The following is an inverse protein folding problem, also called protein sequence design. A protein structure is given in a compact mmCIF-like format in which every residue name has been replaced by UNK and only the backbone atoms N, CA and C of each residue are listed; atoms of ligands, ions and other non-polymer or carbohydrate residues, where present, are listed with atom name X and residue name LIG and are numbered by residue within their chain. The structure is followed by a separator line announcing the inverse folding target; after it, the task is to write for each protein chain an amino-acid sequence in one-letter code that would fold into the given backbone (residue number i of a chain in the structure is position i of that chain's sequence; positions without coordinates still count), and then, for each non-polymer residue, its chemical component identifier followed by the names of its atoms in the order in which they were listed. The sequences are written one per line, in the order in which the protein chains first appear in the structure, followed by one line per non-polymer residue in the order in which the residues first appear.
data_IF_941516030120
#
_entry.id   IF_941516030120
#
_cell.length_a   1.000
_cell.length_b   1.000
_cell.length_c   1.000
_cell.angle_alpha   90.00
_cell.angle_beta   90.00
_cell.angle_gamma   90.00
#
_symmetry.space_group_name_H-M   'P 1'
#
loop_
_entity.id
_entity.type
_entity.pdbx_description
1 polymer ?
#
# COMPACT_ATOMS: atom_id res chain seq x y z
N UNK A 1 -2.85 11.24 -2.36
CA UNK A 1 -2.59 11.01 -0.94
C UNK A 1 -1.52 9.64 -0.88
N UNK A 2 -1.30 10.10 0.31
CA UNK A 2 -0.18 9.32 0.35
C UNK A 2 -0.54 8.80 2.18
N UNK A 3 -0.60 6.96 1.93
CA UNK A 3 -0.50 7.00 3.99
C UNK A 3 0.88 6.02 4.20
N UNK A 4 1.34 5.93 4.76
CA UNK A 4 2.73 4.78 4.83
C UNK A 4 3.20 4.38 6.44
N UNK A 5 3.25 3.32 6.93
CA UNK A 5 3.57 2.66 7.88
C UNK A 5 2.61 2.83 8.94
N UNK A 6 1.32 2.33 8.42
CA UNK A 6 -0.01 2.85 8.86
C UNK A 6 -0.21 1.28 9.79
N UNK A 7 -0.29 1.39 11.06
CA UNK A 7 -0.69 -0.28 11.93
C UNK A 7 -1.98 -1.13 11.88
N UNK A 8 -2.52 -0.31 10.72
CA UNK A 8 -3.82 -0.71 10.16
C UNK A 8 -3.83 -0.70 8.71
N UNK A 9 -5.29 -0.44 8.28
CA UNK A 9 -5.31 -0.56 6.65
C UNK A 9 -4.57 0.84 6.31
N UNK A 10 -3.98 1.12 4.90
CA UNK A 10 -3.80 2.18 4.39
C UNK A 10 -4.94 3.08 4.23
N UNK A 11 -6.23 3.22 3.09
CA UNK A 11 -6.77 4.01 3.64
C UNK A 11 -8.26 2.91 3.21
N UNK A 12 -9.13 3.59 4.62
CA UNK A 12 -10.77 2.80 4.46
C UNK A 12 -11.80 4.02 4.35
N UNK A 13 -12.85 3.73 3.24
CA UNK A 13 -13.64 4.52 2.63
C UNK A 13 -15.18 3.48 3.34
N UNK A 14 -15.48 4.66 4.46
CA UNK A 14 -17.13 4.20 5.11
C UNK A 14 -17.97 5.15 3.70
N UNK A 15 -18.83 4.83 2.85
CA UNK A 15 -19.54 4.63 2.08
C UNK A 15 -19.67 6.16 0.86
N UNK A 16 -20.70 6.50 -0.01
CA UNK A 16 -21.04 7.52 -0.17
C UNK A 16 -20.29 7.51 -1.68
N UNK A 17 -20.15 9.03 -2.04
CA UNK A 17 -19.65 8.96 -3.42
C UNK A 17 -18.32 9.86 -3.77
N UNK A 18 -17.42 9.37 -2.49
CA UNK A 18 -15.95 10.25 -2.72
C UNK A 18 -15.20 9.62 -4.11
N UNK A 19 -15.02 10.41 -4.92
CA UNK A 19 -13.63 9.86 -5.65
C UNK A 19 -12.48 10.12 -5.16
N UNK A 20 -11.37 9.17 -5.42
CA UNK A 20 -9.99 9.49 -4.96
C UNK A 20 -9.53 8.96 -6.10
N UNK A 21 -8.25 9.86 -6.46
CA UNK A 21 -7.32 10.10 -7.45
C UNK A 21 -5.70 10.33 -7.03
N UNK A 22 -4.61 9.36 -7.50
CA UNK A 22 -3.32 9.56 -7.27
C UNK A 22 -3.48 9.07 -5.50
N UNK A 23 -3.43 7.97 -5.08
CA UNK A 23 -3.34 7.32 -3.96
C UNK A 23 -2.71 6.42 -3.86
N UNK A 24 -1.21 6.60 -2.66
CA UNK A 24 -0.52 5.53 -2.22
C UNK A 24 -0.76 5.26 -0.81
N UNK A 25 -0.68 3.90 -0.36
CA UNK A 25 -0.96 2.74 0.83
C UNK A 25 0.58 2.40 0.85
N UNK A 26 1.55 2.58 1.54
CA UNK A 26 2.58 1.64 1.70
C UNK A 26 3.11 1.19 2.73
N UNK A 27 3.46 0.25 2.77
CA UNK A 27 3.88 -0.85 3.93
C UNK A 27 2.65 -0.71 5.20
N UNK A 28 1.85 -0.67 5.26
CA UNK A 28 0.94 -0.76 6.31
C UNK A 28 0.63 -1.86 6.62
N UNK A 29 0.04 -2.34 7.83
CA UNK A 29 0.24 -3.72 8.45
C UNK A 29 -0.88 -4.44 8.22
N UNK A 30 -2.32 -3.57 8.02
CA UNK A 30 -3.27 -3.99 7.19
C UNK A 30 -3.80 -4.00 5.87
N UNK A 31 -4.79 -4.03 5.29
CA UNK A 31 -5.22 -3.63 3.68
C UNK A 31 -4.50 -2.65 3.22
N UNK A 32 -4.33 -2.50 2.26
CA UNK A 32 -3.69 -1.56 1.68
C UNK A 32 -5.20 -0.11 1.86
N UNK A 33 -5.71 -0.80 0.53
CA UNK A 33 -7.48 0.07 0.28
C UNK A 33 -8.60 -1.07 0.86
N UNK A 34 -9.20 -0.26 1.62
CA UNK A 34 -10.22 -1.01 2.07
C UNK A 34 -11.91 0.00 1.81
N UNK A 35 -13.23 -0.80 1.63
CA UNK A 35 -14.20 0.00 1.60
C UNK A 35 -15.30 -0.77 2.21
N UNK A 36 -16.31 0.17 2.28
CA UNK A 36 -17.42 -0.19 3.15
C UNK A 36 -18.56 0.16 2.90
N UNK A 37 -19.90 0.26 3.79
CA UNK A 37 -21.14 0.92 3.86
C UNK A 37 -21.37 1.23 2.81
N UNK A 38 -21.52 0.95 1.42
CA UNK A 38 -22.00 1.16 0.08
C UNK A 38 -21.29 2.44 -0.67
N UNK A 39 -19.77 2.04 -0.81
CA UNK A 39 -19.08 3.22 -1.74
C UNK A 39 -19.20 3.10 -3.30
N UNK A 40 -19.94 4.14 -3.76
CA UNK A 40 -20.16 4.57 -4.77
C UNK A 40 -19.57 4.92 -5.76
N UNK A 41 -18.11 5.62 -5.01
CA UNK A 41 -17.36 6.69 -5.79
C UNK A 41 -16.10 5.94 -7.35
N UNK A 42 -15.44 6.76 -7.59
CA UNK A 42 -14.79 6.67 -8.56
C UNK A 42 -12.95 6.52 -8.17
N UNK A 43 -12.46 5.54 -8.35
CA UNK A 43 -10.53 5.51 -8.15
C UNK A 43 -9.76 5.84 -9.28
N UNK A 44 -9.16 5.75 -9.70
CA UNK A 44 -7.83 6.22 -10.16
C UNK A 44 -5.90 6.21 -9.96
N UNK A 45 -5.21 5.74 -10.18
CA UNK A 45 -3.95 5.32 -9.75
C UNK A 45 -3.36 5.25 -8.37
N UNK A 46 -4.00 4.21 -8.02
CA UNK A 46 -4.07 3.67 -7.22
C UNK A 46 -3.21 2.82 -6.32
N UNK A 47 -1.94 2.96 -5.76
CA UNK A 47 -0.96 2.34 -5.08
C UNK A 47 -0.98 1.59 -4.28
N UNK A 48 -0.51 0.08 -4.45
CA UNK A 48 -0.90 -0.55 -2.58
C UNK A 48 1.05 -0.97 -2.93
N UNK A 49 1.45 -0.92 -1.67
CA UNK A 49 2.45 -1.91 -1.31
C UNK A 49 3.01 -2.31 -0.16
N UNK A 50 2.67 -3.97 0.06
CA UNK A 50 1.95 -4.09 0.82
C UNK A 50 3.39 -4.73 2.32
N UNK A 51 3.32 -4.52 3.63
CA UNK A 51 4.34 -5.08 4.52
C UNK A 51 3.85 -6.27 5.39
N UNK A 52 4.39 -7.56 5.14
CA UNK A 52 3.30 -8.78 5.55
C UNK A 52 4.27 -8.76 6.94
N UNK A 53 4.18 -8.28 7.47
CA UNK A 53 4.67 -8.08 9.20
C UNK A 53 3.97 -9.24 9.98
N UNK A 54 4.56 -10.15 10.74
CA UNK A 54 4.28 -11.17 11.92
C UNK A 54 2.64 -11.53 11.23
N UNK A 55 2.61 -11.79 10.11
CA UNK A 55 1.50 -12.72 9.63
C UNK A 55 -0.24 -11.81 9.44
N UNK A 56 0.23 -10.13 9.79
CA UNK A 56 -0.59 -8.94 9.64
C UNK A 56 -0.40 -8.63 8.11
N UNK A 57 -1.82 -8.52 7.98
CA UNK A 57 -2.18 -7.98 6.38
C UNK A 57 -2.18 -9.14 5.81
N UNK A 58 -3.67 -9.91 5.50
CA UNK A 58 -4.10 -11.46 4.81
C UNK A 58 -4.37 -10.43 3.26
N UNK A 59 -4.54 -9.48 3.07
CA UNK A 59 -5.04 -8.55 1.88
C UNK A 59 -4.34 -7.51 1.36
N UNK A 60 -4.10 -7.48 0.29
CA UNK A 60 -3.44 -6.15 -0.11
C UNK A 60 -4.65 -4.84 -0.41
N UNK A 61 -6.10 -5.47 -0.99
CA UNK A 61 -7.16 -4.67 -0.56
C UNK A 61 -8.03 -5.84 -0.33
N UNK A 62 -9.12 -5.40 0.90
CA UNK A 62 -10.42 -6.00 1.14
C UNK A 62 -11.55 -5.07 0.96
N UNK A 63 -12.44 -5.46 0.25
CA UNK A 63 -13.56 -4.92 -0.36
C UNK A 63 -14.61 -5.43 -0.03
N UNK A 64 -15.78 -4.84 1.01
CA UNK A 64 -16.89 -4.94 1.61
C UNK A 64 -18.32 -4.05 0.85
N UNK A 65 -19.45 -5.02 0.98
CA UNK A 65 -20.53 -4.74 0.64
C UNK A 65 -21.30 -3.18 1.39
N UNK A 66 -21.13 -3.93 2.89
CA UNK A 66 -22.07 -3.14 3.86
C UNK A 66 -21.66 -3.63 5.19
N UNK A 67 -21.65 -3.04 6.19
CA UNK A 67 -21.53 -3.43 7.91
C UNK A 67 -21.88 -3.48 8.77
N UNK A 68 -23.54 -3.27 8.32
CA UNK A 68 -24.34 -3.29 9.20
C UNK A 68 -24.25 -5.01 9.90
N UNK A 69 -24.00 -5.99 9.17
CA UNK A 69 -24.37 -7.57 9.43
C UNK A 69 -23.26 -8.25 9.35
N UNK A 70 -22.32 -7.89 10.12
CA UNK A 70 -20.64 -8.55 9.76
C UNK A 70 -20.87 -10.16 9.08
N UNK A 71 -22.23 -10.76 8.72
CA UNK A 71 -22.37 -12.26 8.42
C UNK A 71 -23.98 -12.47 7.23
N UNK A 72 -24.62 -11.54 7.18
CA UNK A 72 -26.08 -11.95 6.38
C UNK A 72 -26.54 -10.16 5.53
N UNK A 73 -25.61 -9.94 4.52
CA UNK A 73 -25.70 -8.75 3.80
C UNK A 73 -26.89 -9.20 3.06
N UNK A 74 -28.04 -8.58 2.91
CA UNK A 74 -29.16 -8.71 2.40
C UNK A 74 -29.17 -7.86 1.26
N UNK A 75 -28.95 -8.00 0.24
CA UNK A 75 -29.43 -6.80 -0.81
C UNK A 75 -31.08 -6.36 -0.66
N UNK A 76 -31.43 -6.23 0.10
CA UNK A 76 -32.64 -5.27 0.31
C UNK A 76 -32.23 -3.97 0.95
N UNK A 77 -30.57 -4.42 1.72
CA UNK A 77 -30.08 -2.89 1.79
C UNK A 77 -28.97 -2.48 0.92
N UNK A 78 -29.40 -1.40 0.65
CA UNK A 78 -28.99 -0.69 -0.70
C UNK A 78 -28.39 1.03 0.20
N UNK A 79 -27.17 1.45 -0.23
CA UNK A 79 -26.51 0.88 -1.79
C UNK A 79 -25.24 -0.04 -1.10
N UNK A 80 -25.15 -1.01 -1.75
CA UNK A 80 -24.32 -1.99 -1.67
C UNK A 80 -22.64 -1.31 -2.38
N UNK A 81 -21.44 -1.75 -1.66
CA UNK A 81 -20.45 -1.08 -2.47
C UNK A 81 -20.15 -1.19 -3.55
N UNK A 82 -19.83 -0.51 -4.56
CA UNK A 82 -19.49 -0.86 -6.24
C UNK A 82 -18.71 0.38 -6.71
N UNK A 83 -17.25 0.26 -6.22
CA UNK A 83 -16.47 1.52 -7.10
C UNK A 83 -16.61 1.15 -8.25
N UNK A 84 -16.32 2.06 -9.40
CA UNK A 84 -15.56 2.06 -10.16
C UNK A 84 -14.00 2.76 -10.56
N UNK A 85 -12.96 2.03 -10.54
CA UNK A 85 -11.61 1.61 -10.22
C UNK A 85 -11.02 1.83 -12.12
N UNK A 86 -9.87 2.02 -12.01
CA UNK A 86 -8.87 2.12 -13.49
C UNK A 86 -7.20 2.65 -12.20
N UNK A 87 -6.46 1.66 -13.09
CA UNK A 87 -5.25 2.21 -13.20
C UNK A 87 -4.63 1.67 -11.44
N UNK A 88 -5.32 0.68 -11.41
CA UNK A 88 -4.06 0.40 -9.59
C UNK A 88 -2.82 -0.74 -10.38
N UNK A 89 -2.30 -0.04 -8.93
CA UNK A 89 -0.86 -1.07 -8.82
C UNK A 89 -0.86 -1.89 -7.35
N UNK A 90 -0.86 -3.09 -7.03
CA UNK A 90 -0.62 -3.32 -5.52
C UNK A 90 0.45 -4.90 -6.00
N UNK A 91 0.82 -4.88 -4.99
CA UNK A 91 2.38 -5.09 -4.79
C UNK A 91 2.37 -5.94 -3.19
N UNK A 92 2.52 -7.43 -3.35
CA UNK A 92 2.54 -8.02 -2.50
C UNK A 92 4.03 -8.49 -1.55
N UNK A 93 4.13 -9.37 -0.84
CA UNK A 93 5.64 -9.90 -0.40
C UNK A 93 5.51 -11.32 -0.82
N UNK A 94 4.37 -11.83 -1.45
CA UNK A 94 3.99 -13.13 -1.72
C UNK A 94 3.26 -14.50 -1.05
N UNK A 95 3.37 -13.90 0.01
CA UNK A 95 2.09 -14.64 1.18
C UNK A 95 0.26 -14.51 0.99
N UNK A 96 0.07 -12.86 0.94
CA UNK A 96 -1.05 -12.12 1.12
C UNK A 96 -1.64 -12.59 -0.16
N UNK A 97 -3.28 -12.18 -0.16
CA UNK A 97 -4.32 -12.50 -1.23
C UNK A 97 -4.00 -10.89 -1.81
N UNK A 98 -4.08 -10.69 -3.15
CA UNK A 98 -3.97 -9.70 -3.72
C UNK A 98 -5.14 -8.18 -3.09
N UNK A 99 -6.86 -9.39 -3.82
CA UNK A 99 -7.95 -8.72 -3.39
C UNK A 99 -9.01 -9.44 -2.73
N UNK A 100 -9.64 -9.31 -1.68
CA UNK A 100 -10.92 -10.22 -1.15
C UNK A 100 -11.77 -9.57 -1.68
N UNK A 101 -13.51 -9.90 -2.30
CA UNK A 101 -13.91 -9.09 -2.25
C UNK A 101 -15.41 -10.54 -1.24
N UNK A 102 -16.06 -9.55 -0.38
CA UNK A 102 -16.71 -10.37 0.55
C UNK A 102 -17.97 -9.65 1.13
N UNK A 103 -18.38 -9.77 1.86
CA UNK A 103 -19.64 -9.33 2.17
C UNK A 103 -20.59 -8.75 1.20
N UNK A 104 -20.89 -8.82 0.08
CA UNK A 104 -21.40 -8.32 -1.00
C UNK A 104 -21.04 -7.24 -1.63
N UNK A 105 -20.09 -6.98 -1.25
CA UNK A 105 -18.88 -6.18 -2.45
C UNK A 105 -18.91 -6.36 -3.95
N UNK A 106 -19.10 -5.16 -4.34
CA UNK A 106 -19.11 -4.95 -6.09
C UNK A 106 -18.09 -4.16 -6.25
N UNK A 107 -17.48 -4.38 -7.42
CA UNK A 107 -15.87 -3.85 -8.10
C UNK A 107 -16.34 -3.94 -9.39
N UNK A 108 -15.81 -2.51 -10.45
CA UNK A 108 -15.99 -2.41 -11.43
C UNK A 108 -14.57 -1.88 -11.92
N UNK A 109 -13.74 -2.72 -11.90
CA UNK A 109 -11.78 -2.93 -11.75
C UNK A 109 -11.61 -2.80 -13.50
N UNK A 110 -10.57 -1.92 -13.73
CA UNK A 110 -10.34 -1.89 -14.92
C UNK A 110 -8.92 -1.83 -15.35
N UNK A 111 -8.21 -2.06 -15.93
CA UNK A 111 -6.92 -1.62 -16.24
C UNK A 111 -5.48 -1.62 -15.08
N UNK A 112 -6.05 -2.45 -13.87
CA UNK A 112 -5.03 -2.78 -12.97
C UNK A 112 -3.55 -3.96 -13.07
N UNK A 113 -2.91 -3.72 -12.18
CA UNK A 113 -1.90 -5.07 -12.03
C UNK A 113 -1.68 -5.38 -10.27
N UNK A 114 -1.67 -6.55 -10.58
CA UNK A 114 -1.48 -7.00 -9.15
C UNK A 114 -0.56 -8.05 -9.13
N UNK A 115 1.19 -8.21 -8.37
CA UNK A 115 2.24 -8.74 -8.40
C UNK A 115 2.70 -9.05 -6.87
N UNK A 116 3.34 -10.30 -6.82
CA UNK A 116 3.71 -11.11 -5.71
C UNK A 116 3.07 -11.25 -4.76
N UNK A 117 1.31 -11.96 -4.83
CA UNK A 117 0.79 -12.23 -4.06
C UNK A 117 0.63 -13.87 -3.89
N UNK A 118 0.45 -14.43 -3.23
CA UNK A 118 0.16 -16.07 -2.35
C UNK A 118 -1.34 -16.25 -3.65
N UNK A 119 -2.06 -15.26 -2.94
CA UNK A 119 -3.66 -15.42 -4.50
C UNK A 119 -3.44 -14.08 -4.74
N UNK A 120 -4.78 -14.65 -5.93
CA UNK A 120 -5.03 -13.45 -6.99
C UNK A 120 -6.04 -12.54 -6.37
N UNK A 121 -7.09 -12.70 -7.17
CA UNK A 121 -8.53 -12.30 -6.35
C UNK A 121 -9.13 -12.96 -5.45
N UNK A 122 -10.00 -13.11 -4.93
CA UNK A 122 -10.68 -13.91 -3.44
C UNK A 122 -11.72 -13.50 -3.63
N UNK A 123 -12.91 -14.67 -4.21
CA UNK A 123 -14.52 -14.12 -4.27
C UNK A 123 -15.43 -15.12 -2.87
N UNK A 124 -15.39 -14.69 -2.31
CA UNK A 124 -16.41 -15.10 -1.18
C UNK A 124 -17.98 -15.36 -1.82
N UNK A 125 -18.32 -16.64 -0.91
CA UNK A 125 -19.97 -16.42 -1.94
C UNK A 125 -20.54 -18.01 -0.72
N UNK A 126 -20.54 -17.27 0.28
CA UNK A 126 -21.06 -17.10 1.80
C UNK A 126 -22.75 -16.63 1.57
N UNK A 127 -23.98 -17.69 2.06
CA UNK A 127 -25.08 -17.56 2.24
C UNK A 127 -25.16 -16.16 3.32
N UNK A 128 -26.22 -15.21 2.83
CA UNK A 128 -27.26 -14.93 2.28
C UNK A 128 -27.16 -14.55 0.88
N UNK A 129 -26.41 -13.55 0.69
CA UNK A 129 -25.83 -12.70 -0.42
C UNK A 129 -24.33 -12.52 -0.64
N UNK A 130 -23.74 -12.38 -1.30
CA UNK A 130 -22.08 -12.11 -1.54
C UNK A 130 -21.17 -11.42 -2.48
N UNK A 131 -20.84 -11.25 -2.95
CA UNK A 131 -19.72 -10.89 -4.04
C UNK A 131 -20.15 -11.40 -5.06
N UNK A 132 -20.20 -13.24 -5.09
CA UNK A 132 -20.83 -13.96 -6.20
C UNK A 132 -22.42 -13.53 -6.76
N UNK A 133 -23.29 -12.92 -5.85
CA UNK A 133 -24.50 -12.45 -6.78
C UNK A 133 -24.48 -11.19 -7.05
N UNK A 134 -23.70 -10.27 -7.14
CA UNK A 134 -23.00 -8.94 -7.66
C UNK A 134 -22.47 -9.42 -8.88
N UNK A 135 -21.63 -10.60 -9.13
CA UNK A 135 -21.20 -11.20 -10.42
C UNK A 135 -22.07 -11.56 -10.91
N UNK A 136 -23.06 -12.47 -10.88
CA UNK A 136 -24.12 -13.03 -11.53
C UNK A 136 -25.17 -11.35 -11.94
N UNK A 137 -25.17 -10.69 -11.09
CA UNK A 137 -26.34 -9.45 -11.74
C UNK A 137 -25.33 -8.68 -12.75
N UNK A 138 -24.28 -8.95 -12.80
CA UNK A 138 -23.32 -7.99 -13.81
C UNK A 138 -22.93 -6.90 -13.15
N UNK A 139 -22.94 -6.69 -11.87
CA UNK A 139 -22.78 -5.28 -10.81
C UNK A 139 -21.40 -5.47 -10.98
N UNK A 140 -20.52 -6.44 -10.82
CA UNK A 140 -19.14 -6.50 -10.47
C UNK A 140 -18.34 -7.20 -12.29
N UNK A 141 -17.64 -6.23 -12.25
CA UNK A 141 -16.81 -6.41 -13.66
C UNK A 141 -15.46 -5.89 -13.26
N UNK A 142 -14.57 -7.22 -14.11
CA UNK A 142 -13.12 -7.00 -13.72
C UNK A 142 -12.27 -6.94 -15.26
N UNK A 143 -12.14 -6.34 -15.72
CA UNK A 143 -11.20 -5.98 -17.23
C UNK A 143 -10.07 -5.54 -17.29
N UNK A 144 -9.96 -6.56 -17.99
CA UNK A 144 -8.33 -5.71 -18.78
C UNK A 144 -6.95 -5.82 -17.39
N UNK A 145 -7.38 -7.00 -16.74
CA UNK A 145 -5.97 -6.38 -15.67
C UNK A 145 -4.73 -7.85 -15.72
N UNK A 146 -3.91 -7.07 -15.20
CA UNK A 146 -2.33 -8.03 -15.31
C UNK A 146 -2.55 -8.46 -13.79
N UNK A 147 -1.57 -10.26 -13.90
CA UNK A 147 -1.04 -10.47 -12.64
C UNK A 147 0.25 -11.02 -12.78
N UNK A 148 1.01 -10.95 -11.99
CA UNK A 148 2.30 -11.58 -11.95
C UNK A 148 2.85 -12.09 -10.88
N UNK A 149 3.47 -13.42 -10.35
CA UNK A 149 3.89 -14.03 -9.33
C UNK A 149 2.74 -14.13 -8.51
N UNK A 150 1.49 -14.49 -9.11
CA UNK A 150 0.65 -15.36 -8.47
C UNK A 150 0.58 -16.55 -8.04
N UNK A 151 0.87 -16.59 -6.51
CA UNK A 151 1.23 -18.33 -6.25
C UNK A 151 2.05 -18.83 -7.26
N UNK A 152 1.88 -20.12 -7.18
CA UNK A 152 3.60 -21.17 -8.22
C UNK A 152 3.11 -21.12 -9.47
N UNK A 153 2.00 -20.25 -9.99
CA UNK A 153 1.76 -20.68 -11.94
C UNK A 153 0.96 -19.35 -12.47
N UNK A 154 1.07 -19.62 -13.43
CA UNK A 154 0.46 -18.32 -14.51
C UNK A 154 -1.04 -18.81 -14.77
N UNK A 155 -1.72 -20.16 -13.75
CA UNK A 155 -3.10 -20.49 -14.01
C UNK A 155 -4.03 -19.80 -13.75
N UNK A 156 -4.94 -19.43 -14.42
CA UNK A 156 -6.17 -18.93 -14.34
C UNK A 156 -6.97 -19.10 -12.44
N UNK A 157 -6.73 -20.29 -12.38
CA UNK A 157 -6.92 -20.60 -10.86
C UNK A 157 -5.93 -20.24 -9.80
N UNK A 158 -4.92 -20.02 -10.30
CA UNK A 158 -4.14 -18.86 -9.18
C UNK A 158 -4.81 -17.59 -8.82
N UNK A 159 -4.75 -17.28 -9.97
CA UNK A 159 -5.07 -15.43 -10.61
C UNK A 159 -6.65 -14.97 -10.20
N UNK A 160 -7.91 -15.85 -9.81
CA UNK A 160 -8.80 -15.77 -9.13
C UNK A 160 -9.30 -16.95 -8.67
N UNK A 161 -10.20 -16.73 -7.57
CA UNK A 161 -10.70 -17.84 -6.69
C UNK A 161 -11.62 -17.92 -5.90
N UNK A 162 -13.14 -18.74 -5.66
CA UNK A 162 -14.16 -19.32 -5.67
C UNK A 162 -13.81 -19.72 -4.67
N UNK A 163 -13.77 -19.18 -3.27
CA UNK A 163 -13.81 -19.65 -1.80
C UNK A 163 -15.23 -20.24 -1.53
N UNK A 164 -15.34 -21.36 -0.90
CA UNK A 164 -15.97 -21.41 0.33
C UNK A 164 -17.75 -21.80 -0.29
N UNK A 165 -17.79 -21.15 -1.97
CA UNK A 165 -18.89 -21.50 -2.45
C UNK A 165 -20.29 -22.97 -2.09
N UNK A 166 -21.43 -22.82 -2.68
CA UNK A 166 -22.26 -23.61 -2.74
C UNK A 166 -22.51 -24.10 -3.79
N UNK A 167 -22.12 -22.99 -4.96
CA UNK A 167 -22.35 -23.40 -6.55
C UNK A 167 -21.68 -24.73 -7.21
N UNK A 168 -22.88 -25.50 -8.12
CA UNK A 168 -21.84 -26.79 -8.13
C UNK A 168 -21.36 -25.50 -9.85
N UNK A 169 -20.19 -25.53 -9.67
CA UNK A 169 -19.17 -24.87 -11.28
C UNK A 169 -18.96 -23.27 -10.87
N UNK A 170 -18.91 -22.95 -9.80
CA UNK A 170 -18.74 -21.50 -9.10
C UNK A 170 -17.26 -20.81 -9.82
N UNK A 171 -16.27 -21.74 -9.41
CA UNK A 171 -14.74 -21.68 -10.09
C UNK A 171 -14.82 -21.49 -11.65
N UNK A 172 -15.27 -22.52 -12.04
CA UNK A 172 -15.76 -22.35 -13.54
C UNK A 172 -16.64 -21.41 -14.41
N UNK A 173 -17.24 -20.35 -13.35
CA UNK A 173 -17.68 -19.14 -13.81
C UNK A 173 -17.25 -17.45 -13.94
N UNK A 174 -16.06 -17.99 -12.69
CA UNK A 174 -15.60 -17.06 -12.42
C UNK A 174 -14.72 -16.77 -13.31
N UNK A 175 -13.60 -17.80 -13.14
CA UNK A 175 -12.93 -18.11 -14.44
C UNK A 175 -13.28 -17.84 -15.77
N UNK A 176 -14.31 -17.93 -16.23
CA UNK A 176 -14.64 -17.89 -17.83
C UNK A 176 -15.00 -16.16 -17.65
N UNK A 177 -15.38 -15.37 -16.58
CA UNK A 177 -15.56 -14.18 -16.08
C UNK A 177 -14.24 -13.35 -16.94
N UNK A 178 -12.99 -13.96 -15.73
CA UNK A 178 -11.59 -12.97 -16.06
C UNK A 178 -10.96 -13.44 -17.45
N UNK A 179 -11.35 -14.57 -18.23
CA UNK A 179 -11.09 -14.77 -19.43
C UNK A 179 -11.48 -14.04 -20.80
N UNK A 180 -13.10 -13.88 -20.39
CA UNK A 180 -13.77 -13.27 -21.35
C UNK A 180 -13.48 -11.29 -21.36
N UNK A 181 -13.44 -11.20 -20.25
CA UNK A 181 -13.00 -9.90 -19.81
C UNK A 181 -11.47 -9.53 -20.25
N UNK A 182 -10.58 -10.18 -20.44
CA UNK A 182 -8.85 -10.06 -20.87
C UNK A 182 -8.01 -9.76 -19.65
N UNK A 183 -8.50 -10.82 -18.42
CA UNK A 183 -7.46 -10.75 -17.77
C UNK A 183 -6.45 -11.84 -17.60
N UNK A 184 -5.12 -11.98 -17.64
CA UNK A 184 -4.32 -12.46 -17.32
C UNK A 184 -2.80 -12.36 -16.92
N UNK A 185 -2.06 -13.35 -16.83
CA UNK A 185 -0.82 -13.34 -16.24
C UNK A 185 0.12 -12.88 -17.35
N UNK A 186 1.00 -11.88 -16.34
CA UNK A 186 1.56 -11.06 -17.58
C UNK A 186 3.06 -10.73 -16.57
N UNK A 187 4.01 -10.82 -17.11
CA UNK A 187 5.05 -9.96 -16.59
C UNK A 187 5.55 -8.43 -16.98
N UNK A 188 5.19 -8.02 -16.01
CA UNK A 188 5.64 -6.30 -15.96
C UNK A 188 7.10 -5.62 -16.18
N UNK A 189 8.21 -6.26 -16.25
CA UNK A 189 9.47 -6.02 -15.98
C UNK A 189 9.53 -5.26 -15.11
N UNK A 190 8.93 -4.72 -13.75
CA UNK A 190 9.07 -4.10 -12.48
C UNK A 190 10.00 -4.70 -11.50
N UNK A 191 10.70 -3.65 -10.77
CA UNK A 191 11.37 -3.94 -10.05
C UNK A 191 11.21 -3.36 -8.98
N UNK A 192 10.33 -4.63 -8.08
CA UNK A 192 9.43 -3.93 -6.80
C UNK A 192 10.71 -4.56 -5.54
N UNK A 193 11.47 -4.83 -5.44
CA UNK A 193 12.71 -5.52 -4.38
C UNK A 193 13.14 -4.11 -3.68
N UNK A 194 13.27 -3.70 -2.93
CA UNK A 194 13.88 -2.54 -2.14
C UNK A 194 15.10 -3.26 -1.32
N UNK A 195 16.07 -2.44 -0.94
CA UNK A 195 16.61 -3.11 0.72
C UNK A 195 17.14 -1.69 1.53
N UNK A 196 17.37 -2.15 2.63
CA UNK A 196 17.22 -0.79 3.37
C UNK A 196 18.71 -1.34 4.43
N UNK A 197 19.40 -0.17 4.68
CA UNK A 197 20.55 -0.44 5.18
C UNK A 197 20.32 1.00 6.64
N UNK A 198 20.08 0.61 8.32
CA UNK A 198 19.88 1.96 9.32
C UNK A 198 19.09 2.59 8.44
N UNK A 199 17.61 2.15 8.33
CA UNK A 199 16.52 3.08 8.25
C UNK A 199 16.46 3.71 7.02
N UNK A 200 17.55 3.57 5.78
CA UNK A 200 17.70 4.16 4.82
C UNK A 200 17.16 3.51 3.87
N UNK A 201 17.04 3.19 2.46
CA UNK A 201 16.94 2.77 1.39
C UNK A 201 17.89 3.05 0.83
N UNK A 202 19.17 1.30 0.52
CA UNK A 202 20.07 1.38 -0.02
C UNK A 202 19.96 0.55 -2.12
N UNK A 203 18.65 -0.13 -1.94
CA UNK A 203 18.17 -0.30 -3.38
C UNK A 203 17.36 0.03 -3.51
N UNK A 204 16.77 1.23 -4.72
CA UNK A 204 15.70 1.19 -4.71
C UNK A 204 14.59 0.41 -5.91
N UNK A 205 12.97 0.69 -5.60
CA UNK A 205 12.24 0.25 -6.55
C UNK A 205 12.13 1.07 -7.59
N UNK A 206 12.01 0.68 -8.55
CA UNK A 206 11.59 1.08 -10.35
C UNK A 206 10.01 0.33 -10.56
N UNK A 207 9.33 1.39 -10.11
CA UNK A 207 7.68 0.50 -11.10
C UNK A 207 7.18 1.41 -12.55
N UNK A 208 8.56 1.21 -13.18
CA UNK A 208 7.90 1.46 -14.53
C UNK A 208 7.89 0.32 -15.58
N UNK A 209 6.57 0.01 -15.80
CA UNK A 209 6.65 -1.16 -16.24
C UNK A 209 6.80 -1.03 -17.90
N UNK A 210 6.65 -2.47 -18.17
CA UNK A 210 7.05 -2.66 -19.57
C UNK A 210 6.24 -2.18 -21.15
N UNK A 211 6.57 -1.22 -21.72
CA UNK A 211 5.96 -0.83 -22.74
C UNK A 211 5.08 -1.33 -23.93
N UNK A 212 5.21 -2.42 -23.68
CA UNK A 212 4.37 -3.78 -24.59
C UNK A 212 3.47 -4.58 -23.97
N UNK A 213 3.89 -5.31 -22.95
CA UNK A 213 3.15 -5.99 -22.20
C UNK A 213 1.89 -5.30 -21.27
N UNK A 214 2.38 -4.25 -20.83
CA UNK A 214 1.45 -3.29 -20.09
C UNK A 214 0.76 -2.50 -20.69
N UNK A 215 0.39 -2.45 -21.84
CA UNK A 215 -0.48 -1.29 -22.59
C UNK A 215 -2.00 -2.11 -22.82
N UNK A 216 -2.84 -0.73 -22.65
CA UNK A 216 -4.63 -1.02 -22.71
C UNK A 216 -5.05 -0.66 -24.08
N UNK A 217 -5.65 -1.52 -24.63
CA UNK A 217 -6.34 -1.21 -25.94
C UNK A 217 -7.22 0.25 -25.83
N UNK A 218 -7.97 0.10 -26.95
CA UNK A 218 -9.07 1.83 -27.13
C UNK A 218 -9.98 1.19 -26.29
N UNK A 219 -10.86 0.10 -26.58
CA UNK A 219 -12.12 -0.55 -25.79
C UNK A 219 -11.77 -0.60 -24.62
N UNK A 220 -10.59 -0.88 -23.87
CA UNK A 220 -10.66 -0.63 -22.38
C UNK A 220 -10.22 0.51 -21.95
N UNK A 221 -10.21 1.72 -22.62
CA UNK A 221 -10.25 3.34 -21.74
C UNK A 221 -11.54 3.77 -21.08
N UNK A 222 -11.40 4.44 -19.96
CA UNK A 222 -12.31 5.17 -19.48
C UNK A 222 -13.18 5.82 -20.61
N UNK A 223 -14.44 5.95 -20.21
CA UNK A 223 -15.83 6.41 -21.05
C UNK A 223 -15.99 8.18 -20.43
N UNK A 224 -15.81 7.60 -19.09
CA UNK A 224 -15.82 9.20 -18.11
C UNK A 224 -14.85 9.93 -18.02
N UNK A 225 -15.62 11.51 -18.22
CA UNK A 225 -14.31 12.38 -18.30
C UNK A 225 -13.69 12.73 -17.45
N UNK A 226 -13.71 11.98 -16.44
CA UNK A 226 -13.51 12.14 -14.66
C UNK A 226 -12.21 11.59 -14.44
N UNK A 227 -11.91 10.78 -15.26
CA UNK A 227 -10.49 9.57 -15.43
C UNK A 227 -9.94 10.57 -16.44
N UNK A 228 -8.46 10.04 -16.57
CA UNK A 228 -7.39 10.53 -17.42
C UNK A 228 -7.28 9.45 -18.21
N UNK A 229 -7.75 9.04 -19.43
CA UNK A 229 -7.77 8.72 -20.38
C UNK A 229 -6.38 8.10 -20.63
N UNK A 230 -5.71 7.74 -19.91
CA UNK A 230 -4.19 6.51 -20.46
C UNK A 230 -4.32 4.91 -20.89
N UNK A 231 -3.36 5.15 -21.75
CA UNK A 231 -3.46 3.68 -23.01
C UNK A 231 -2.18 2.37 -22.13
N UNK A 232 -2.34 2.30 -20.89
CA UNK A 232 -1.78 1.83 -19.85
C UNK A 232 -2.22 0.92 -18.64
N UNK A 233 -1.87 -0.32 -18.71
CA UNK A 233 -1.99 -0.99 -17.60
C UNK A 233 -1.36 -1.14 -16.22
N UNK A 234 -1.83 -0.11 -14.60
CA UNK A 234 -1.74 -0.06 -13.85
C UNK A 234 -1.49 1.29 -13.60
N UNK A 235 -0.72 1.33 -12.35
CA UNK A 235 -0.70 3.27 -11.66
C UNK A 235 0.40 4.14 -12.36
N UNK A 236 1.04 3.41 -13.26
CA UNK A 236 2.65 4.22 -13.29
C UNK A 236 2.90 4.03 -15.14
N UNK A 237 3.04 5.39 -15.51
CA UNK A 237 3.40 5.07 -17.12
C UNK A 237 4.48 4.71 -17.10
N UNK A 238 4.89 3.34 -18.66
CA UNK A 238 5.17 2.69 -18.99
C UNK A 238 6.54 3.68 -20.13
N UNK A 239 6.31 5.14 -19.75
CA UNK A 239 7.05 6.10 -20.22
C UNK A 239 8.28 6.71 -19.09
N UNK A 240 8.05 5.72 -18.28
CA UNK A 240 8.98 6.02 -16.58
C UNK A 240 8.58 7.58 -15.88
N UNK A 241 7.52 7.98 -15.94
CA UNK A 241 6.85 8.78 -15.28
C UNK A 241 6.20 8.10 -13.91
N UNK A 242 7.01 8.54 -12.82
CA UNK A 242 6.10 8.18 -11.34
C UNK A 242 6.06 9.32 -11.05
N UNK A 243 4.51 9.50 -10.22
CA UNK A 243 3.57 10.42 -9.78
C UNK A 243 3.65 10.48 -8.20
N UNK A 244 4.34 9.58 -7.82
CA UNK A 244 5.14 9.68 -6.56
C UNK A 244 5.80 10.27 -6.12
N UNK A 245 6.98 10.77 -7.06
CA UNK A 245 8.25 12.05 -7.02
C UNK A 245 7.83 12.89 -6.68
N UNK A 246 8.72 14.12 -5.96
CA UNK A 246 8.69 15.90 -6.17
C UNK A 246 7.75 15.96 -4.47
N UNK A 247 7.53 14.74 -4.01
CA UNK A 247 6.07 15.06 -2.87
C UNK A 247 5.95 13.87 -1.96
N UNK A 248 6.05 13.13 -2.13
CA UNK A 248 5.96 11.82 -1.21
C UNK A 248 7.02 11.70 -0.27
N UNK A 249 6.36 11.39 0.76
CA UNK A 249 7.75 10.88 2.13
C UNK A 249 8.26 9.20 2.03
N UNK A 250 7.78 8.47 0.84
CA UNK A 250 8.45 7.57 0.28
C UNK A 250 9.76 7.68 -0.78
N UNK A 251 9.64 8.94 -1.63
CA UNK A 251 10.25 9.74 -2.18
C UNK A 251 11.51 10.34 -1.35
N UNK A 252 11.05 10.83 -0.14
CA UNK A 252 12.27 11.56 0.85
C UNK A 252 12.57 10.77 1.43
N UNK A 253 12.65 9.43 1.62
CA UNK A 253 13.25 8.07 2.32
C UNK A 253 13.94 6.92 1.07
N UNK A 254 13.80 7.55 -0.27
CA UNK A 254 14.63 7.10 -1.36
C UNK A 254 14.35 6.31 -2.50
N UNK A 255 13.06 5.73 -1.72
CA UNK A 255 12.01 4.58 -2.15
C UNK A 255 11.83 4.31 -3.73
N UNK A 256 12.12 5.69 -4.65
CA UNK A 256 11.57 5.23 -5.85
C UNK A 256 13.24 5.61 -6.37
N UNK A 257 14.51 6.28 -5.69
CA UNK A 257 15.66 6.58 -6.17
C UNK A 257 15.68 7.79 -6.15
N UNK A 258 16.93 8.48 -6.94
CA UNK A 258 17.24 9.72 -7.52
C UNK A 258 15.84 10.27 -8.60
N UNK A 259 15.33 10.71 -8.92
CA UNK A 259 14.46 11.02 -10.24
C UNK A 259 15.15 11.00 -11.48
N UNK A 260 15.01 9.96 -12.34
CA UNK A 260 15.83 9.63 -13.21
C UNK A 260 15.06 10.05 -14.50
N UNK A 261 14.32 11.22 -14.28
CA UNK A 261 13.40 11.95 -15.58
C UNK A 261 14.51 12.00 -16.87
N UNK A 262 13.78 11.24 -17.78
CA UNK A 262 14.43 10.53 -18.88
C UNK A 262 14.84 11.99 -19.90
N UNK A 263 16.07 12.32 -19.53
CA UNK A 263 16.90 12.71 -21.05
C UNK A 263 18.24 12.12 -20.42
N UNK A 264 18.93 11.13 -21.38
CA UNK A 264 20.34 10.94 -20.81
C UNK A 264 21.38 11.52 -21.92
N UNK A 265 20.84 13.40 -21.51
CA UNK A 265 22.02 13.59 -22.36
C UNK A 265 23.65 13.57 -21.87
N UNK A 266 24.24 13.26 -22.41
CA UNK A 266 25.43 12.64 -21.78
C UNK A 266 26.78 13.49 -22.28
N UNK A 267 25.98 14.76 -21.77
CA UNK A 267 27.32 16.15 -21.42
C UNK A 267 27.33 16.45 -20.28
N UNK A 268 26.57 16.01 -19.07
CA UNK A 268 27.05 16.97 -17.57
C UNK A 268 25.67 16.05 -16.68
N UNK A 269 26.53 14.78 -16.51
CA UNK A 269 25.62 13.73 -15.57
C UNK A 269 26.82 13.85 -14.24
N UNK A 270 26.44 14.54 -13.51
CA UNK A 270 27.67 14.90 -12.49
C UNK A 270 27.47 13.51 -11.46
N UNK A 271 28.56 12.35 -11.23
CA UNK A 271 28.01 11.62 -10.82
C UNK A 271 28.35 12.04 -8.91
N UNK A 272 27.60 11.59 -8.00
CA UNK A 272 27.53 11.54 -6.67
C UNK A 272 26.22 11.41 -6.01
N UNK A 273 26.69 10.85 -4.94
CA UNK A 273 25.20 10.60 -4.18
C UNK A 273 24.16 11.97 -4.05
N UNK A 274 23.09 11.96 -4.40
CA UNK A 274 21.80 12.78 -5.12
C UNK A 274 20.65 12.86 -3.60
N UNK A 275 20.60 11.53 -2.73
CA UNK A 275 19.55 11.49 -1.76
C UNK A 275 20.36 12.73 -0.41
N UNK A 276 19.10 13.93 -0.34
CA UNK A 276 19.60 14.83 0.80
C UNK A 276 19.68 14.30 2.83
N UNK A 277 19.47 12.99 2.69
CA UNK A 277 19.88 12.28 3.58
C UNK A 277 21.09 11.53 3.89
N UNK A 278 21.96 11.60 3.06
CA UNK A 278 22.89 11.21 3.35
C UNK A 278 24.59 11.90 3.36
N UNK A 279 25.16 11.05 4.02
CA UNK A 279 26.40 12.09 4.74
C UNK A 279 27.17 12.40 3.57
N UNK A 280 27.38 12.05 2.45
CA UNK A 280 27.54 12.28 1.15
C UNK A 280 27.16 13.15 0.18
N UNK A 281 25.74 13.56 0.68
CA UNK A 281 24.92 14.47 -0.44
C UNK A 281 25.48 15.37 -1.20
N UNK A 282 25.58 15.52 -2.58
CA UNK A 282 26.38 16.75 -3.47
C UNK A 282 24.89 17.12 -3.70
N UNK A 283 24.61 18.41 -3.40
CA UNK A 283 23.88 19.16 -4.79
C UNK A 283 23.86 19.85 -5.59
N UNK A 284 25.10 18.97 -6.16
CA UNK A 284 25.45 19.27 -7.61
C UNK A 284 25.43 18.02 -8.45
N UNK A 285 25.48 17.05 -7.68
CA UNK A 285 24.66 15.74 -8.49
C UNK A 285 23.92 15.48 -8.45
N UNK A 286 23.25 15.09 -10.16
CA UNK A 286 22.69 15.01 -11.24
C UNK A 286 22.29 13.23 -11.32
N UNK A 287 22.97 12.49 -11.49
CA UNK A 287 23.08 11.30 -11.53
C UNK A 287 23.79 10.21 -10.03
N UNK A 288 22.99 9.56 -9.00
CA UNK A 288 23.58 8.60 -8.16
C UNK A 288 24.43 7.63 -9.21
N UNK A 289 25.73 7.74 -8.01
CA UNK A 289 26.73 7.06 -8.14
C UNK A 289 26.72 5.30 -7.67
N UNK A 290 25.85 5.51 -6.68
CA UNK A 290 26.25 4.33 -5.54
C UNK A 290 27.13 4.31 -4.45
N UNK A 291 27.74 5.55 -4.52
CA UNK A 291 28.54 5.97 -3.63
C UNK A 291 28.10 6.46 -2.12
N UNK A 292 26.65 6.78 -2.15
CA UNK A 292 25.92 7.12 -0.97
C UNK A 292 25.76 6.45 0.41
N UNK A 293 26.38 7.20 1.14
CA UNK A 293 26.61 6.55 2.97
C UNK A 293 26.02 7.38 3.81
N UNK A 294 25.62 6.61 4.97
CA UNK A 294 25.05 7.19 6.12
C UNK A 294 25.41 6.88 7.13
N UNK A 295 26.70 6.46 7.42
CA UNK A 295 27.36 5.83 8.42
C UNK A 295 28.07 7.24 8.66
N UNK A 296 28.88 8.10 8.36
CA UNK A 296 30.06 9.35 8.72
C UNK A 296 29.07 10.17 9.37
N UNK A 297 28.14 10.03 9.11
CA UNK A 297 27.20 11.34 9.99
C UNK A 297 26.37 11.32 10.43
N UNK A 298 26.34 10.10 10.98
CA UNK A 298 25.28 9.30 11.83
C UNK A 298 25.58 9.19 12.94
N UNK A 299 24.45 9.35 14.67
CA UNK A 299 24.83 9.50 15.85
C UNK A 299 23.77 10.15 16.21
N UNK A 300 24.13 10.23 17.40
CA UNK A 300 23.25 10.07 18.93
C UNK A 300 22.55 12.09 18.52
N UNK A 301 21.12 12.18 18.42
CA UNK A 301 20.89 13.46 18.04
C UNK A 301 20.58 13.99 19.39
N UNK A 302 19.89 13.52 20.75
CA UNK A 302 19.70 13.63 21.37
C UNK A 302 20.59 14.71 22.43
N UNK A 303 20.26 15.68 22.50
CA UNK A 303 21.65 16.75 23.15
C UNK A 303 21.50 16.65 24.42
N UNK A 304 20.91 15.52 25.21
CA UNK A 304 20.33 15.18 26.38
C UNK A 304 20.84 13.72 26.56
N UNK A 305 21.53 13.06 25.61
CA UNK A 305 22.18 11.53 26.17
C UNK A 305 23.25 11.84 26.11
N UNK A 306 24.19 10.73 26.49
CA UNK A 306 25.43 10.19 27.02
C UNK A 306 26.80 10.56 26.26
N UNK A 307 25.98 10.02 24.95
CA UNK A 307 26.62 9.86 23.57
C UNK A 307 26.16 11.07 22.56
N UNK A 308 25.67 11.99 22.90
CA UNK A 308 25.21 13.09 21.54
C UNK A 308 26.42 13.39 21.05
N UNK A 309 26.45 13.31 19.30
CA UNK A 309 27.00 13.89 19.26
C UNK A 309 26.84 15.07 17.89
N UNK A 310 27.35 16.66 18.35
CA UNK A 310 26.41 17.65 17.98
C UNK A 310 27.35 17.77 16.33
N UNK A 311 27.80 17.04 15.62
CA UNK A 311 28.32 16.42 14.12
C UNK A 311 27.49 15.77 13.66
N UNK A 312 26.62 15.21 14.33
CA UNK A 312 25.31 13.76 13.64
C UNK A 312 24.36 14.82 12.98
N UNK A 313 23.67 14.36 11.62
CA UNK A 313 22.89 14.80 11.24
C UNK A 313 21.35 14.24 11.08
N UNK A 314 21.32 12.78 11.34
CA UNK A 314 20.56 12.09 11.57
C UNK A 314 20.46 10.99 12.84
N UNK A 315 19.91 10.64 13.45
CA UNK A 315 19.78 10.17 15.15
C UNK A 315 19.94 8.14 14.30
N UNK A 316 20.96 7.78 14.93
CA UNK A 316 21.36 6.72 14.21
C UNK A 316 20.69 5.27 15.81
N UNK A 317 19.80 5.29 16.16
CA UNK A 317 19.44 4.82 17.38
C UNK A 317 20.53 4.31 18.44
N UNK A 318 21.81 5.09 18.57
CA UNK A 318 22.97 5.06 19.17
C UNK A 318 22.78 5.01 20.54
N UNK A 319 21.87 6.33 20.96
CA UNK A 319 21.70 7.20 22.02
C UNK A 319 21.44 6.60 23.27
N UNK A 320 22.59 7.16 24.28
CA UNK A 320 22.49 6.19 25.58
C UNK A 320 21.95 7.13 26.28
N UNK A 321 20.69 6.69 26.71
CA UNK A 321 19.85 7.64 27.79
C UNK A 321 21.31 7.84 28.95
N UNK A 322 21.47 9.27 28.96
CA UNK A 322 22.12 10.16 30.52
C UNK A 322 20.59 9.57 31.04
N UNK A 323 20.60 9.51 32.19
CA UNK A 323 20.13 8.99 33.89
C UNK A 323 18.96 9.97 33.56
N UNK A 324 17.91 10.45 32.78
CA UNK A 324 16.58 11.10 32.97
C UNK A 324 15.73 10.12 32.31
N UNK A 325 15.44 8.66 32.96
CA UNK A 325 14.05 8.12 32.58
C UNK A 325 13.61 8.87 34.45
N UNK A 326 13.40 10.22 34.51
CA UNK A 326 12.49 10.23 35.02
C UNK A 326 10.98 10.68 34.49
N UNK A 327 10.11 9.49 34.39
CA UNK A 327 8.73 9.53 33.46
C UNK A 327 8.55 10.35 35.29
N UNK A 328 7.80 11.83 34.62
CA UNK A 328 7.70 12.40 36.42
C UNK A 328 6.73 11.79 37.36
N UNK A 329 5.77 10.98 35.95
CA UNK A 329 4.55 10.65 36.15
C UNK A 329 4.21 9.05 36.90
N UNK A 330 5.70 8.32 36.88
CA UNK A 330 6.14 6.66 37.08
C UNK A 330 5.77 6.87 38.35
N UNK A 331 5.39 7.25 39.25
CA UNK A 331 4.64 7.70 40.48
C UNK A 331 5.73 6.91 41.70
N UNK A 332 5.38 5.34 41.05
CA UNK A 332 5.79 4.43 41.89
C UNK A 332 7.34 3.84 41.38
N UNK A 333 7.37 4.13 40.46
CA UNK A 333 9.21 3.72 40.10
C UNK A 333 9.57 2.43 39.56
N UNK A 334 8.52 2.30 38.85
CA UNK A 334 8.57 0.27 37.73
C UNK A 334 9.11 0.50 36.63
N UNK A 335 9.60 1.55 36.09
CA UNK A 335 9.40 1.44 34.65
C UNK A 335 8.37 2.25 33.89
N UNK A 336 7.51 2.49 34.45
CA UNK A 336 6.02 2.35 33.46
C UNK A 336 5.25 3.66 33.68
N UNK A 337 4.65 4.30 32.87
CA UNK A 337 3.06 4.95 33.71
C UNK A 337 1.88 4.44 33.24
N UNK A 338 1.49 4.07 34.26
CA UNK A 338 0.26 2.86 34.02
C UNK A 338 -0.71 3.40 35.56
N UNK A 339 -2.29 2.79 35.05
CA UNK A 339 -3.19 2.85 35.80
C UNK A 339 -2.99 2.51 37.44
N UNK A 340 -1.24 2.11 37.75
CA UNK A 340 -0.95 2.15 39.06
C UNK A 340 -0.50 3.50 39.09
N UNK A 341 0.08 4.14 38.46
CA UNK A 341 0.68 5.49 39.15
C UNK A 341 -0.55 6.35 39.27
N UNK A 342 -1.40 6.05 38.65
CA UNK A 342 -2.81 7.33 38.46
C UNK A 342 -3.46 6.90 39.79
N UNK A 343 -3.81 5.59 40.48
CA UNK A 343 -4.12 5.19 41.27
C UNK A 343 -3.55 5.77 42.66
N UNK A 344 -1.99 5.64 42.17
CA UNK A 344 -1.26 6.70 43.61
C UNK A 344 -1.26 7.47 43.58
N UNK A 345 -1.34 8.11 42.11
CA UNK A 345 -1.89 10.08 42.48
C UNK A 345 -3.09 10.50 42.84
N UNK A 346 -4.32 9.76 42.38
CA UNK A 346 -5.75 9.69 43.43
C UNK A 346 -5.78 9.47 44.36
N UNK A 347 -4.96 9.05 45.01
CA UNK A 347 -5.29 8.09 46.52
C UNK A 347 -4.48 9.43 47.13
N UNK A 348 -3.34 10.20 46.75
CA UNK A 348 -2.73 11.72 47.85
C UNK A 348 -3.38 13.00 46.63
N UNK A 349 -4.41 12.67 45.74
CA UNK A 349 -5.24 14.08 45.53
C UNK A 349 -6.30 14.71 46.28
N UNK A 350 -5.39 15.95 46.82
CA UNK A 350 -5.90 16.95 47.86
C UNK A 350 -5.47 16.63 48.94
N UNK A 351 -4.95 15.34 49.49
CA UNK A 351 -4.15 15.61 50.36
C UNK A 351 -3.18 17.11 50.91
N UNK A 352 -3.40 17.72 51.89
CA UNK A 352 -2.50 18.65 52.25
C UNK A 352 -1.22 17.80 52.79
N UNK A 353 -0.01 18.83 52.35
CA UNK A 353 1.39 18.83 52.54
C UNK A 353 1.33 18.93 54.24
N UNK A 354 1.96 18.48 55.47
CA UNK A 354 2.72 19.08 56.13
C UNK A 354 3.82 19.79 55.86
N UNK A 355 4.16 20.93 56.06
CA UNK A 355 5.21 21.91 55.56
C UNK A 355 6.61 21.20 57.30
#
# INVERSE_FOLDING_TARGET
IETIASGDDGIQIFGGTVDIHHVAAIFNEEDGLEYDQGWQGRGQFIFSMTDELNDAGEHAGDYEGDDYEEFDVNMTFMPYSNPLLYNQTYIGAGAATAIRLHNGAGVRMHNSLFVNFGLGIDFEDEDPCDAWELLLFGETNIENNRFWQIGDSSAIAELILYDDGYVFNGQEVVEAHFIDNNNFAADPDIDFTFSSDSGHVMDPINLTPDSVTMMAELEFLPNDPWFDSVDYIGAFSPSGENWLTCWTYAEQLGLFGAWNGGDVDTDSEILGCTYFFACNYSAAATLDDGTCEIESCAGCTFSDADNYDPEALFDDGSCNGSALLECPADINQDGSVNTSDLLIFLGAFGDDCEE
#
